data_IF_418322504794
#
_entry.id   IF_418322504794
#
_cell.length_a   1.000
_cell.length_b   1.000
_cell.length_c   1.000
_cell.angle_alpha   90.00
_cell.angle_beta   90.00
_cell.angle_gamma   90.00
#
_symmetry.space_group_name_H-M   'P 1'
#
loop_
_entity.id
_entity.type
_entity.pdbx_description
1 polymer ?
#
# COMPACT_ATOMS: atom_id res chain seq x y z
N UNK A 1 11.23 -0.98 28.96
CA UNK A 1 11.11 0.32 28.08
C UNK A 1 10.61 1.38 28.95
N UNK A 2 11.07 2.45 29.24
CA UNK A 2 11.02 3.64 30.31
C UNK A 2 10.25 4.44 28.69
N UNK A 3 8.69 4.46 29.33
CA UNK A 3 8.01 5.46 28.80
C UNK A 3 8.35 6.59 28.97
N UNK A 4 9.17 7.51 28.04
CA UNK A 4 9.56 8.77 27.64
C UNK A 4 8.05 9.40 28.47
N UNK A 5 8.16 9.93 29.39
CA UNK A 5 7.41 11.12 29.76
C UNK A 5 7.60 12.06 28.78
N UNK A 6 6.52 12.35 28.31
CA UNK A 6 6.22 13.52 27.27
C UNK A 6 6.70 15.26 28.37
N UNK A 7 7.59 16.03 28.00
CA UNK A 7 7.97 17.20 29.04
C UNK A 7 6.77 17.99 28.38
N UNK A 8 6.08 18.34 28.98
CA UNK A 8 5.52 19.70 29.21
C UNK A 8 5.90 20.57 28.81
N UNK A 9 5.23 21.38 27.78
CA UNK A 9 6.14 23.14 27.99
C UNK A 9 6.32 23.79 29.15
N UNK A 10 7.26 24.29 29.99
CA UNK A 10 7.04 24.81 31.14
C UNK A 10 6.31 25.86 30.92
N UNK A 11 5.11 26.47 31.82
CA UNK A 11 4.88 27.98 32.08
C UNK A 11 5.39 28.55 32.46
N UNK A 12 5.88 29.72 32.18
CA UNK A 12 7.34 30.27 32.44
C UNK A 12 6.40 31.78 33.75
N UNK A 13 5.53 32.16 33.41
CA UNK A 13 4.57 32.65 34.45
C UNK A 13 3.68 32.20 34.53
N UNK A 14 3.01 32.27 35.93
CA UNK A 14 1.79 31.57 36.16
C UNK A 14 1.01 32.94 37.03
N UNK A 15 1.27 34.03 37.14
CA UNK A 15 0.18 34.90 37.83
C UNK A 15 -0.77 35.37 37.06
N UNK A 16 -1.61 35.31 37.91
CA UNK A 16 -3.41 35.39 37.29
C UNK A 16 -3.81 36.73 37.84
N UNK A 17 -5.06 37.71 36.97
CA UNK A 17 -5.19 38.57 37.17
C UNK A 17 -6.12 39.27 38.26
N UNK A 18 -6.65 38.77 38.75
CA UNK A 18 -7.48 38.91 40.20
C UNK A 18 -6.13 38.32 41.15
N UNK A 19 -5.95 37.30 41.03
CA UNK A 19 -5.30 37.31 42.81
C UNK A 19 -3.80 37.68 42.87
N UNK A 20 -3.42 37.31 41.96
CA UNK A 20 -1.31 37.54 41.61
C UNK A 20 -1.54 39.28 41.14
N UNK A 21 -2.36 39.81 40.35
CA UNK A 21 -1.83 41.50 39.80
C UNK A 21 -2.56 42.62 40.40
N UNK A 22 -4.13 42.20 40.66
CA UNK A 22 -4.99 43.22 41.29
C UNK A 22 -5.35 43.12 42.53
N UNK A 23 -5.02 42.05 43.26
CA UNK A 23 -5.18 41.94 45.10
C UNK A 23 -3.75 42.31 45.62
N UNK A 24 -2.63 41.84 44.95
CA UNK A 24 -1.38 42.46 45.12
C UNK A 24 -1.19 43.80 45.12
N UNK A 25 -1.65 44.62 44.10
CA UNK A 25 -1.79 46.26 43.71
C UNK A 25 -2.54 47.15 44.85
N UNK A 26 -3.69 46.00 44.92
CA UNK A 26 -4.42 46.70 45.79
C UNK A 26 -3.57 46.78 47.18
N UNK A 27 -2.99 45.57 48.03
CA UNK A 27 -2.55 45.28 48.92
C UNK A 27 -1.22 46.32 49.27
N UNK A 28 -0.85 46.88 48.40
CA UNK A 28 0.43 48.03 47.94
C UNK A 28 -0.33 49.44 48.43
N UNK A 29 -1.04 49.49 47.71
CA UNK A 29 -1.69 51.20 47.97
C UNK A 29 -1.98 51.41 49.28
N UNK A 30 -2.45 50.79 50.38
CA UNK A 30 -1.57 51.09 51.84
C UNK A 30 -0.22 51.72 52.58
N UNK A 31 0.64 51.46 51.94
CA UNK A 31 2.10 51.37 51.92
C UNK A 31 2.53 52.55 51.34
N UNK A 32 2.17 52.62 49.91
CA UNK A 32 2.97 53.39 48.82
C UNK A 32 1.76 54.76 48.75
N UNK A 33 0.72 54.75 48.88
CA UNK A 33 -0.46 56.07 48.38
C UNK A 33 -1.20 55.74 50.25
N UNK A 34 -0.94 56.05 50.98
CA UNK A 34 -1.97 55.93 52.46
C UNK A 34 -3.12 57.40 52.14
N UNK A 35 -2.92 58.26 51.61
CA UNK A 35 -3.32 59.28 51.01
C UNK A 35 -5.03 58.93 50.42
N UNK A 36 -4.74 57.91 49.34
CA UNK A 36 -5.70 56.97 48.70
C UNK A 36 -7.05 56.32 49.68
N UNK A 37 -7.91 56.57 49.33
CA UNK A 37 -8.81 56.25 50.30
C UNK A 37 -10.13 55.29 50.27
N UNK A 38 -10.70 55.79 49.02
CA UNK A 38 -11.64 54.86 48.03
C UNK A 38 -10.93 53.73 47.57
N UNK A 39 -11.60 52.51 47.62
CA UNK A 39 -11.46 51.29 46.85
C UNK A 39 -12.51 50.71 46.51
N UNK A 40 -13.58 51.75 46.00
CA UNK A 40 -14.27 50.77 45.32
C UNK A 40 -14.20 50.94 43.27
N UNK A 41 -14.47 50.35 43.06
CA UNK A 41 -15.00 49.49 41.88
C UNK A 41 -15.40 50.73 40.80
N UNK A 42 -15.73 51.80 40.99
CA UNK A 42 -16.19 53.01 40.39
C UNK A 42 -15.20 54.27 40.63
N UNK A 43 -13.97 53.67 41.23
CA UNK A 43 -12.55 54.66 41.31
C UNK A 43 -11.84 54.47 40.20
N UNK A 44 -11.43 55.47 38.99
CA UNK A 44 -10.74 55.78 38.38
C UNK A 44 -9.66 55.13 38.48
N UNK A 45 -8.84 55.20 39.78
CA UNK A 45 -7.39 54.43 40.48
C UNK A 45 -7.57 52.71 40.33
N UNK A 46 -8.78 52.62 40.92
CA UNK A 46 -9.08 51.13 40.77
C UNK A 46 -9.07 50.58 39.62
N UNK A 47 -9.36 51.12 38.45
CA UNK A 47 -10.10 50.94 37.04
C UNK A 47 -8.67 51.06 35.99
N UNK A 48 -7.80 51.39 36.39
CA UNK A 48 -5.86 51.30 36.03
C UNK A 48 -5.33 50.70 36.86
N UNK A 49 -5.48 50.14 37.94
CA UNK A 49 -5.00 48.83 38.35
C UNK A 49 -5.31 48.03 37.32
N UNK A 50 -6.66 47.74 37.54
CA UNK A 50 -7.09 46.72 36.48
C UNK A 50 -6.68 46.52 34.96
N UNK A 51 -6.45 47.57 34.51
CA UNK A 51 -6.13 47.81 33.08
C UNK A 51 -4.64 47.61 32.90
N UNK A 52 -3.63 47.79 33.89
CA UNK A 52 -2.47 47.42 33.81
C UNK A 52 -2.12 46.20 34.80
N UNK A 53 -3.24 44.93 35.67
CA UNK A 53 -2.96 43.74 35.47
C UNK A 53 -3.48 43.04 34.39
N UNK A 54 -4.21 43.71 33.39
CA UNK A 54 -4.57 42.94 32.39
C UNK A 54 -3.68 43.22 30.88
N UNK A 55 -3.01 44.42 30.79
CA UNK A 55 -2.28 44.18 30.32
C UNK A 55 -0.56 43.52 30.08
N UNK A 56 -0.74 43.41 31.96
CA UNK A 56 0.53 42.58 32.10
C UNK A 56 0.20 40.87 32.19
N UNK A 57 -0.98 40.21 32.17
CA UNK A 57 -1.52 38.88 31.66
C UNK A 57 -1.10 39.00 30.25
N UNK A 58 -1.88 39.54 29.82
CA UNK A 58 -1.56 39.78 28.12
C UNK A 58 0.02 39.64 27.52
N UNK A 59 0.89 40.23 28.45
CA UNK A 59 2.17 40.35 28.12
C UNK A 59 2.87 38.35 28.69
N UNK A 60 2.49 38.00 29.91
CA UNK A 60 2.51 36.78 30.46
C UNK A 60 1.92 35.43 29.91
N UNK A 61 0.90 35.52 28.97
CA UNK A 61 0.25 35.09 27.50
C UNK A 61 0.99 34.99 26.88
N UNK A 62 1.99 35.69 26.18
CA UNK A 62 2.66 35.72 25.20
C UNK A 62 4.01 35.05 25.29
N UNK A 63 4.31 35.44 26.37
CA UNK A 63 5.55 34.81 27.41
C UNK A 63 5.24 33.11 27.45
N UNK A 64 4.80 33.33 27.80
CA UNK A 64 3.99 31.45 27.96
C UNK A 64 3.74 30.82 26.73
N UNK A 65 3.61 31.18 25.28
CA UNK A 65 4.11 30.79 24.10
C UNK A 65 5.16 30.76 23.62
N UNK A 66 6.30 31.52 23.89
CA UNK A 66 7.45 31.46 23.98
C UNK A 66 8.86 29.58 24.50
N UNK A 67 8.20 29.34 25.31
CA UNK A 67 8.61 27.17 25.07
C UNK A 67 8.10 26.59 23.82
N UNK A 68 6.92 26.87 23.40
CA UNK A 68 6.29 26.13 22.51
C UNK A 68 7.17 26.25 21.08
N UNK A 69 7.27 27.73 20.75
CA UNK A 69 7.83 28.68 19.67
C UNK A 69 9.49 28.07 19.55
N UNK A 70 10.11 28.15 20.87
CA UNK A 70 11.48 27.78 20.18
C UNK A 70 11.90 25.80 20.69
N UNK A 71 11.02 25.24 20.58
CA UNK A 71 10.37 24.10 20.87
C UNK A 71 10.42 23.54 19.24
N UNK A 72 9.78 24.58 18.20
CA UNK A 72 9.52 23.91 16.72
C UNK A 72 10.61 24.40 16.17
N UNK A 73 11.43 25.57 16.37
CA UNK A 73 12.39 26.08 15.68
C UNK A 73 13.99 25.44 15.66
N UNK A 74 13.73 24.84 16.99
CA UNK A 74 14.95 24.04 17.61
C UNK A 74 14.43 22.61 16.83
N UNK A 75 13.72 21.81 16.32
CA UNK A 75 12.95 20.63 16.09
C UNK A 75 13.40 21.00 14.09
N UNK A 76 13.52 22.35 13.42
CA UNK A 76 13.87 23.03 12.31
C UNK A 76 15.15 22.89 12.06
N UNK A 77 15.89 23.51 13.14
CA UNK A 77 17.07 23.64 13.33
C UNK A 77 18.13 22.23 13.38
N UNK A 78 17.40 20.73 13.48
CA UNK A 78 17.69 19.22 13.59
C UNK A 78 17.66 19.16 12.22
N UNK A 79 16.62 19.93 11.04
CA UNK A 79 16.44 19.38 10.43
C UNK A 79 15.03 18.52 10.22
N UNK A 80 14.34 18.69 11.49
CA UNK A 80 13.48 17.27 11.16
C UNK A 80 11.83 18.37 10.94
N UNK A 81 12.04 17.80 9.94
CA UNK A 81 10.48 18.16 9.04
C UNK A 81 9.67 17.28 9.53
N UNK A 82 7.92 18.12 9.11
CA UNK A 82 6.41 17.30 8.98
C UNK A 82 6.73 16.43 8.29
N UNK A 83 6.17 14.93 8.67
CA UNK A 83 5.93 14.09 7.45
C UNK A 83 4.48 14.82 6.19
N UNK A 84 5.11 14.50 4.98
CA UNK A 84 4.19 15.03 4.26
C UNK A 84 2.69 14.17 4.43
N UNK A 85 1.57 14.95 3.59
CA UNK A 85 0.12 13.80 3.83
C UNK A 85 0.07 12.51 3.50
N UNK A 86 0.11 11.78 3.44
CA UNK A 86 0.00 10.31 2.86
C UNK A 86 -1.44 10.06 2.61
N UNK A 87 -1.27 9.00 1.34
CA UNK A 87 -2.39 9.12 0.62
C UNK A 87 -3.02 7.76 1.08
N UNK A 88 -4.66 8.01 1.12
CA UNK A 88 -4.97 6.68 1.50
C UNK A 88 -4.73 5.42 0.26
N UNK A 89 -4.54 4.25 0.93
CA UNK A 89 -3.91 3.05 0.27
C UNK A 89 -5.40 1.89 0.11
N UNK A 90 -6.29 1.29 -0.74
CA UNK A 90 -6.52 0.46 -0.64
C UNK A 90 -6.81 -0.39 -2.33
N UNK A 91 -7.64 -1.84 -1.55
CA UNK A 91 -7.77 -2.87 -3.03
C UNK A 91 -8.68 -2.53 -3.48
N UNK A 92 -8.78 -2.72 -5.25
CA UNK A 92 -10.01 -2.25 -5.90
C UNK A 92 -10.17 -3.79 -6.52
N UNK A 93 -11.31 -4.51 -6.45
CA UNK A 93 -11.88 -5.76 -7.16
C UNK A 93 -12.61 -5.27 -8.39
N UNK A 94 -12.32 -5.37 -9.38
CA UNK A 94 -13.21 -5.75 -10.61
C UNK A 94 -13.35 -7.09 -11.07
N UNK A 95 -14.71 -6.79 -10.96
CA UNK A 95 -15.49 -7.96 -11.49
C UNK A 95 -16.00 -8.17 -13.26
N UNK A 96 -15.32 -8.98 -13.90
CA UNK A 96 -15.73 -9.68 -15.19
C UNK A 96 -17.57 -9.78 -15.46
N UNK A 97 -17.88 -9.15 -16.62
CA UNK A 97 -18.92 -9.58 -17.16
C UNK A 97 -19.64 -10.88 -17.11
N UNK A 98 -18.60 -11.67 -17.43
CA UNK A 98 -18.52 -13.17 -17.40
C UNK A 98 -17.34 -13.58 -17.28
N UNK A 99 -17.24 -14.55 -16.57
CA UNK A 99 -15.86 -15.49 -16.47
C UNK A 99 -15.24 -15.83 -17.54
N UNK A 100 -13.64 -15.87 -17.16
CA UNK A 100 -13.50 -15.99 -18.32
C UNK A 100 -12.20 -17.74 -17.68
N UNK A 101 -12.14 -18.77 -18.79
CA UNK A 101 -12.12 -18.52 -19.81
C UNK A 101 -14.10 -18.08 -20.40
N UNK A 102 -14.10 -17.46 -21.45
CA UNK A 102 -15.29 -17.61 -21.94
C UNK A 102 -15.64 -18.77 -22.68
N UNK A 103 -14.92 -19.43 -23.47
CA UNK A 103 -14.72 -20.92 -23.68
C UNK A 103 -14.19 -21.90 -23.42
N UNK A 104 -14.35 -22.81 -22.19
CA UNK A 104 -13.88 -23.66 -21.49
C UNK A 104 -12.34 -24.55 -22.73
N UNK A 105 -13.00 -24.74 -23.63
CA UNK A 105 -12.22 -25.75 -24.40
C UNK A 105 -11.41 -24.35 -25.41
N UNK A 106 -11.21 -23.87 -25.80
CA UNK A 106 -10.45 -22.59 -26.67
C UNK A 106 -10.04 -21.66 -25.94
N UNK A 107 -9.09 -21.65 -24.43
CA UNK A 107 -8.89 -20.38 -23.54
C UNK A 107 -8.09 -19.32 -24.30
N UNK A 108 -7.13 -19.69 -25.62
CA UNK A 108 -6.56 -19.25 -26.15
C UNK A 108 -7.45 -18.22 -26.99
N UNK A 109 -8.73 -18.53 -27.19
CA UNK A 109 -9.87 -17.53 -27.96
C UNK A 109 -10.36 -16.26 -27.08
N UNK A 110 -9.77 -16.09 -25.63
CA UNK A 110 -10.67 -15.30 -24.79
C UNK A 110 -10.36 -14.11 -24.99
N UNK A 111 -10.94 -12.88 -25.18
CA UNK A 111 -10.56 -11.54 -25.04
C UNK A 111 -9.43 -11.32 -23.88
N UNK A 112 -8.89 -10.22 -24.17
CA UNK A 112 -7.67 -9.52 -23.31
C UNK A 112 -8.71 -8.53 -22.24
N UNK A 113 -8.54 -8.69 -21.33
CA UNK A 113 -9.82 -7.81 -19.91
C UNK A 113 -8.48 -7.26 -19.30
N UNK A 114 -8.58 -5.98 -19.39
CA UNK A 114 -7.24 -5.09 -19.16
C UNK A 114 -7.54 -3.60 -18.60
N UNK A 115 -7.81 -3.06 -17.45
CA UNK A 115 -7.95 -2.21 -16.46
C UNK A 115 -5.95 -1.24 -16.64
N UNK A 116 -6.18 -0.34 -17.29
CA UNK A 116 -5.62 0.86 -17.13
C UNK A 116 -4.59 1.75 -15.88
N UNK A 117 -3.24 1.45 -15.76
CA UNK A 117 -2.70 2.33 -14.70
C UNK A 117 -3.41 3.93 -14.91
N UNK A 118 -3.35 4.23 -13.98
CA UNK A 118 -4.70 5.93 -13.82
C UNK A 118 -6.08 5.60 -13.93
N UNK A 119 -6.64 4.33 -14.16
CA UNK A 119 -7.57 4.21 -13.96
C UNK A 119 -8.52 4.80 -12.49
N UNK A 120 -9.48 6.18 -12.73
CA UNK A 120 -9.68 6.73 -11.68
C UNK A 120 -11.34 6.33 -11.19
N UNK A 121 -11.71 6.01 -10.15
CA UNK A 121 -12.59 5.02 -9.36
C UNK A 121 -13.37 5.94 -8.18
N UNK A 122 -14.50 7.03 -8.35
CA UNK A 122 -15.00 7.90 -7.54
C UNK A 122 -15.82 6.68 -6.27
N UNK A 123 -15.82 7.21 -5.45
CA UNK A 123 -16.20 6.72 -4.23
C UNK A 123 -17.45 7.85 -3.53
N UNK A 124 -18.66 8.10 -3.56
CA UNK A 124 -19.28 8.90 -2.99
C UNK A 124 -20.18 8.43 -1.82
N UNK A 125 -20.10 9.00 -0.39
CA UNK A 125 -20.62 8.77 0.55
C UNK A 125 -22.17 9.15 0.73
N UNK A 126 -22.92 8.37 1.14
CA UNK A 126 -24.67 8.83 0.17
C UNK A 126 -24.75 9.99 1.22
N UNK A 127 -24.96 10.88 0.41
CA UNK A 127 -25.53 12.53 0.61
C UNK A 127 -24.45 13.81 0.71
N UNK A 128 -23.32 13.18 0.36
CA UNK A 128 -22.60 14.12 0.11
C UNK A 128 -21.98 14.83 -1.05
N UNK A 129 -21.93 16.09 -1.39
CA UNK A 129 -21.05 15.98 -2.96
C UNK A 129 -20.12 15.77 -3.18
N UNK A 130 -18.98 15.52 -1.74
CA UNK A 130 -17.63 15.26 -2.15
C UNK A 130 -17.57 13.84 -2.75
N UNK A 131 -16.86 13.81 -3.95
CA UNK A 131 -16.69 12.50 -4.70
C UNK A 131 -15.04 12.33 -3.63
N UNK A 132 -14.84 10.51 -3.22
CA UNK A 132 -13.29 10.45 -3.18
C UNK A 132 -13.08 9.98 -4.32
N UNK A 133 -11.77 10.01 -4.87
CA UNK A 133 -11.05 9.64 -5.77
C UNK A 133 -10.21 8.70 -4.99
N UNK A 134 -9.99 7.39 -5.84
CA UNK A 134 -8.79 6.48 -6.13
C UNK A 134 -8.75 6.31 -7.51
N UNK A 135 -7.18 5.93 -7.40
CA UNK A 135 -6.41 5.75 -9.06
C UNK A 135 -5.68 4.58 -8.77
N UNK A 136 -5.75 3.44 -10.05
CA UNK A 136 -4.71 2.53 -9.86
C UNK A 136 -3.75 2.89 -10.28
N UNK A 137 -2.73 2.33 -9.30
CA UNK A 137 -1.42 2.06 -8.99
C UNK A 137 -0.74 1.51 -10.26
N UNK A 138 -0.99 0.21 -10.69
CA UNK A 138 -0.68 -0.49 -12.04
C UNK A 138 -1.92 -0.51 -13.02
N UNK A 139 -1.40 -1.25 -14.02
CA UNK A 139 -2.58 -1.76 -15.01
C UNK A 139 -2.14 -3.60 -14.50
N UNK A 140 -3.61 -3.99 -14.51
CA UNK A 140 -4.51 -4.65 -14.33
C UNK A 140 -4.67 -5.43 -14.87
N UNK A 141 -3.90 -7.11 -15.67
CA UNK A 141 -4.51 -7.50 -16.69
C UNK A 141 -5.37 -9.00 -16.06
N UNK A 142 -6.33 -8.86 -16.60
CA UNK A 142 -7.47 -10.64 -16.00
C UNK A 142 -6.76 -11.27 -17.41
N UNK A 143 -6.43 -12.29 -17.31
CA UNK A 143 -6.40 -13.70 -18.21
C UNK A 143 -6.80 -15.13 -17.98
N UNK A 144 -7.39 -15.41 -18.54
CA UNK A 144 -7.77 -16.89 -18.04
C UNK A 144 -6.83 -17.69 -17.06
N UNK A 145 -7.51 -18.83 -16.40
CA UNK A 145 -6.37 -19.53 -15.59
C UNK A 145 -6.24 -20.62 -16.29
N UNK A 146 -4.66 -20.58 -15.93
CA UNK A 146 -3.89 -21.95 -17.09
C UNK A 146 -3.81 -23.14 -15.82
N UNK A 147 -3.82 -24.09 -15.49
CA UNK A 147 -4.76 -25.32 -14.54
C UNK A 147 -3.40 -26.27 -15.50
N UNK A 148 -2.36 -26.56 -14.99
CA UNK A 148 -1.33 -27.56 -15.70
C UNK A 148 -0.89 -28.93 -14.71
N UNK A 149 -1.06 -28.73 -13.12
CA UNK A 149 -0.49 -29.30 -12.43
C UNK A 149 -1.71 -29.79 -11.39
N UNK A 150 -2.22 -30.95 -11.51
CA UNK A 150 -2.42 -31.86 -10.34
C UNK A 150 -1.86 -32.36 -9.84
N UNK A 151 -1.14 -32.54 -8.48
CA UNK A 151 -0.22 -33.29 -7.82
C UNK A 151 -1.16 -33.73 -6.15
N UNK A 152 -0.97 -34.38 -5.34
CA UNK A 152 -1.21 -35.40 -4.34
C UNK A 152 0.10 -35.53 -3.48
N UNK A 153 -0.55 -35.47 -2.03
CA UNK A 153 0.95 -36.30 -1.33
C UNK A 153 0.92 -37.73 -1.63
N UNK A 154 0.53 -38.19 -1.74
CA UNK A 154 0.04 -39.81 -1.83
C UNK A 154 1.06 -40.30 -3.53
N UNK A 155 1.01 -39.49 -4.62
CA UNK A 155 1.58 -39.52 -5.51
C UNK A 155 2.19 -38.02 -6.29
N UNK A 156 2.67 -37.51 -5.65
CA UNK A 156 3.43 -36.20 -5.91
C UNK A 156 3.92 -36.11 -6.98
N UNK A 157 4.93 -37.07 -7.60
CA UNK A 157 5.50 -36.94 -8.82
C UNK A 157 4.49 -37.44 -10.04
N UNK A 158 3.51 -37.91 -9.99
CA UNK A 158 2.59 -37.96 -10.74
C UNK A 158 1.45 -36.84 -10.87
N UNK A 159 1.67 -36.53 -12.47
CA UNK A 159 0.35 -35.14 -12.49
C UNK A 159 -0.75 -36.05 -12.99
N UNK A 160 -1.90 -35.50 -12.33
CA UNK A 160 -2.86 -36.09 -12.37
C UNK A 160 -3.77 -35.17 -13.41
N UNK A 161 -3.10 -34.22 -13.64
CA UNK A 161 -3.78 -33.30 -14.88
C UNK A 161 -3.10 -33.16 -16.25
N UNK A 162 -4.39 -33.93 -17.13
CA UNK A 162 -4.07 -33.80 -19.00
C UNK A 162 -4.85 -33.30 -19.80
N UNK A 163 -4.42 -32.02 -20.33
CA UNK A 163 -5.54 -31.73 -20.93
C UNK A 163 -6.73 -32.24 -21.74
N UNK A 164 -7.84 -32.49 -22.06
CA UNK A 164 -8.62 -33.06 -22.61
C UNK A 164 -8.74 -34.81 -21.98
N UNK A 165 -8.15 -35.04 -21.34
CA UNK A 165 -7.92 -36.51 -20.85
C UNK A 165 -9.09 -36.67 -19.07
N UNK A 166 -10.26 -37.20 -19.18
CA UNK A 166 -11.02 -37.23 -17.77
C UNK A 166 -9.71 -37.85 -16.82
N UNK A 167 -8.73 -37.81 -16.09
CA UNK A 167 -8.24 -38.37 -15.18
C UNK A 167 -8.43 -38.25 -13.93
N UNK A 168 -9.20 -38.98 -13.41
CA UNK A 168 -9.37 -39.08 -11.63
C UNK A 168 -8.70 -39.40 -10.87
N UNK A 169 -8.21 -38.50 -9.75
CA UNK A 169 -7.40 -38.95 -8.48
C UNK A 169 -7.69 -39.31 -7.10
N UNK A 170 -7.19 -39.65 -6.66
CA UNK A 170 -8.01 -39.89 -5.23
C UNK A 170 -7.36 -38.31 -4.31
N UNK A 171 -8.17 -37.61 -3.87
CA UNK A 171 -7.76 -36.65 -2.87
C UNK A 171 -6.88 -36.62 -1.99
N UNK A 172 -6.55 -37.48 -1.20
CA UNK A 172 -6.41 -37.95 -0.03
C UNK A 172 -5.87 -39.64 0.01
N UNK A 173 -5.09 -39.68 1.08
CA UNK A 173 -4.92 -41.18 1.06
C UNK A 173 -5.99 -42.45 1.22
N UNK A 174 -5.95 -43.75 0.88
CA UNK A 174 -7.19 -43.95 0.97
C UNK A 174 -7.98 -44.38 2.43
N UNK A 175 -6.91 -44.04 3.28
CA UNK A 175 -7.40 -44.14 4.73
C UNK A 175 -6.94 -42.42 5.23
N UNK A 176 -7.77 -41.03 4.99
CA UNK A 176 -7.76 -39.76 4.90
C UNK A 176 -6.74 -39.80 6.67
N UNK A 177 -6.33 -38.94 5.92
CA UNK A 177 -5.19 -38.74 7.71
C UNK A 177 -5.50 -37.00 7.39
N UNK A 178 -5.12 -36.58 8.65
CA UNK A 178 -4.99 -34.85 9.15
C UNK A 178 -4.06 -34.49 8.27
N UNK A 179 -4.00 -33.50 7.66
CA UNK A 179 -2.69 -32.70 6.89
C UNK A 179 -2.52 -33.34 5.53
N UNK A 180 -3.66 -34.59 5.01
CA UNK A 180 -3.35 -34.82 3.85
C UNK A 180 -3.93 -33.45 2.35
N UNK A 181 -3.52 -33.38 1.79
CA UNK A 181 -3.60 -32.12 0.64
C UNK A 181 -3.32 -32.93 -0.61
N UNK A 182 -3.55 -32.33 -1.52
CA UNK A 182 -3.54 -32.20 -2.66
C UNK A 182 -3.48 -30.70 -2.98
N UNK A 183 -2.55 -30.23 -4.65
CA UNK A 183 -2.02 -29.08 -5.27
C UNK A 183 -2.82 -28.98 -6.33
N UNK A 184 -2.96 -27.68 -6.78
CA UNK A 184 -3.01 -26.97 -8.20
C UNK A 184 -2.51 -26.34 -8.64
N UNK A 185 -1.21 -26.32 -9.49
CA UNK A 185 -0.36 -25.41 -10.02
C UNK A 185 -0.80 -24.88 -11.55
N UNK A 186 -1.24 -23.17 -11.65
CA UNK A 186 -1.24 -22.95 -12.82
C UNK A 186 -0.19 -22.09 -13.40
N UNK A 187 -0.12 -22.42 -14.74
CA UNK A 187 0.96 -21.65 -15.49
C UNK A 187 1.28 -20.31 -15.61
N UNK A 188 0.27 -19.44 -15.45
CA UNK A 188 -0.14 -17.94 -15.59
C UNK A 188 0.01 -17.71 -14.39
N UNK A 189 -0.02 -16.07 -14.16
CA UNK A 189 -0.05 -15.37 -12.92
C UNK A 189 -1.53 -15.23 -12.50
N UNK A 190 -1.76 -15.95 -11.07
CA UNK A 190 -2.68 -15.59 -10.74
C UNK A 190 -3.36 -14.77 -9.63
N UNK A 191 -2.29 -14.05 -9.45
CA UNK A 191 -2.39 -13.02 -8.15
C UNK A 191 -3.41 -11.90 -8.01
N UNK A 192 -4.10 -12.10 -6.90
CA UNK A 192 -5.32 -11.02 -6.94
C UNK A 192 -6.63 -11.46 -7.58
N UNK A 193 -6.41 -12.69 -8.16
CA UNK A 193 -8.06 -13.03 -8.61
C UNK A 193 -8.57 -13.45 -7.84
N UNK A 194 -10.18 -13.27 -8.22
CA UNK A 194 -11.56 -14.02 -7.94
C UNK A 194 -11.42 -15.25 -8.43
N UNK A 195 -10.95 -16.24 -8.08
CA UNK A 195 -10.90 -17.79 -8.57
C UNK A 195 -11.80 -18.53 -8.43
N UNK A 196 -12.59 -18.86 -9.30
CA UNK A 196 -13.65 -19.83 -9.10
C UNK A 196 -13.02 -21.15 -9.70
N UNK A 197 -13.21 -22.55 -8.68
CA UNK A 197 -12.83 -23.76 -9.18
C UNK A 197 -14.08 -24.81 -9.00
N UNK A 198 -14.16 -25.04 -10.12
CA UNK A 198 -15.26 -26.74 -10.23
C UNK A 198 -14.80 -27.59 -10.08
N UNK A 199 -15.23 -28.93 -9.49
CA UNK A 199 -15.55 -30.11 -8.91
C UNK A 199 -16.80 -31.01 -9.42
N UNK A 200 -15.91 -31.75 -10.21
CA UNK A 200 -16.47 -33.08 -10.46
C UNK A 200 -15.89 -34.01 -9.61
N UNK A 201 -17.10 -34.81 -8.83
CA UNK A 201 -16.66 -35.74 -8.09
C UNK A 201 -17.27 -37.13 -8.20
N UNK A 202 -16.59 -38.27 -7.86
CA UNK A 202 -17.21 -39.28 -8.21
C UNK A 202 -17.58 -39.71 -6.30
N UNK A 203 -19.17 -40.25 -6.04
CA UNK A 203 -19.83 -40.27 -5.54
C UNK A 203 -19.67 -41.31 -4.16
N UNK A 204 -18.55 -41.40 -3.28
CA UNK A 204 -18.15 -42.08 -2.18
C UNK A 204 -17.64 -41.47 -0.95
N UNK A 205 -17.24 -40.15 -0.65
CA UNK A 205 -16.75 -39.50 0.40
C UNK A 205 -17.72 -39.34 1.25
N UNK A 206 -17.74 -39.91 2.27
CA UNK A 206 -18.64 -40.18 3.87
C UNK A 206 -17.51 -39.80 5.11
N UNK A 207 -18.63 -39.73 5.98
CA UNK A 207 -18.09 -38.63 7.32
C UNK A 207 -17.44 -37.87 7.72
N UNK A 208 -18.38 -36.69 7.00
CA UNK A 208 -18.00 -35.23 7.53
C UNK A 208 -19.51 -34.80 7.06
N UNK A 209 -19.83 -33.54 7.70
CA UNK A 209 -20.55 -32.28 7.53
C UNK A 209 -20.26 -31.39 6.22
N UNK A 210 -21.66 -32.05 5.17
CA UNK A 210 -20.95 -30.82 3.36
C UNK A 210 -21.53 -29.51 3.84
N UNK A 211 -22.13 -29.11 4.61
CA UNK A 211 -22.37 -27.30 5.40
C UNK A 211 -21.22 -26.82 5.29
N UNK A 212 -20.45 -27.55 6.59
CA UNK A 212 -18.85 -27.23 7.10
C UNK A 212 -17.59 -28.21 6.83
N UNK A 213 -17.20 -28.66 5.54
CA UNK A 213 -16.04 -29.01 5.21
C UNK A 213 -15.16 -28.89 5.54
N UNK A 214 -14.28 -29.82 6.51
CA UNK A 214 -12.89 -29.94 7.07
C UNK A 214 -11.82 -29.18 6.02
N UNK A 215 -11.99 -28.55 5.26
CA UNK A 215 -10.71 -28.10 4.16
C UNK A 215 -10.50 -27.18 4.20
N UNK A 216 -9.02 -26.49 4.57
CA UNK A 216 -8.47 -25.71 4.00
C UNK A 216 -7.79 -25.19 3.16
N UNK A 217 -7.83 -24.16 2.53
CA UNK A 217 -7.24 -23.59 1.42
C UNK A 217 -6.26 -22.59 1.52
N UNK A 218 -4.95 -23.01 1.16
CA UNK A 218 -4.16 -22.13 0.81
C UNK A 218 -2.81 -21.96 -0.10
N UNK A 219 -2.19 -20.50 -0.45
CA UNK A 219 -1.31 -20.56 -1.57
C UNK A 219 0.00 -20.36 -0.93
N UNK A 220 1.00 -20.96 -1.75
CA UNK A 220 2.05 -20.85 -1.77
C UNK A 220 2.50 -19.57 -2.25
N UNK A 221 3.71 -19.84 -0.44
CA UNK A 221 4.36 -18.14 -0.99
C UNK A 221 5.69 -17.91 -0.31
N UNK A 222 6.40 -19.38 -0.02
CA UNK A 222 7.65 -19.54 0.62
C UNK A 222 8.52 -20.19 -0.28
N UNK A 223 9.38 -21.29 0.20
CA UNK A 223 10.90 -21.79 -0.29
C UNK A 223 10.64 -23.33 -0.05
N UNK A 224 10.03 -23.90 0.87
CA UNK A 224 9.67 -25.37 1.12
C UNK A 224 8.49 -25.33 1.42
N UNK A 225 7.55 -25.65 0.68
CA UNK A 225 6.62 -26.77 0.59
C UNK A 225 5.89 -27.58 2.24
N UNK A 226 7.15 -28.00 3.05
CA UNK A 226 6.90 -28.96 3.78
C UNK A 226 6.79 -27.71 5.12
N UNK A 227 7.29 -26.70 4.99
CA UNK A 227 6.87 -25.48 6.13
C UNK A 227 5.37 -24.37 6.10
N UNK A 228 4.79 -24.91 7.07
CA UNK A 228 3.66 -24.43 6.87
C UNK A 228 3.51 -22.66 7.40
N UNK A 229 4.95 -22.50 7.69
CA UNK A 229 4.79 -20.42 7.37
C UNK A 229 4.67 -20.27 5.91
N UNK A 230 5.17 -21.33 4.89
CA UNK A 230 5.37 -20.69 3.38
C UNK A 230 4.05 -21.19 2.91
N UNK A 231 2.83 -21.06 3.76
CA UNK A 231 1.81 -21.83 2.95
C UNK A 231 0.76 -20.31 3.98
N UNK A 232 0.44 -19.15 3.07
CA UNK A 232 -0.49 -18.47 3.13
C UNK A 232 -2.10 -19.08 2.92
N UNK A 233 -3.54 -18.62 4.37
CA UNK A 233 -4.36 -18.86 3.85
C UNK A 233 -5.12 -17.93 3.16
N UNK A 234 -5.99 -18.86 2.13
CA UNK A 234 -7.35 -18.05 1.32
C UNK A 234 -8.56 -17.85 1.33
N UNK A 235 -8.92 -17.00 1.61
CA UNK A 235 -10.23 -16.68 2.17
C UNK A 235 -11.63 -16.68 0.73
N UNK A 236 -12.56 -17.57 1.52
CA UNK A 236 -13.12 -18.13 0.98
C UNK A 236 -14.55 -17.37 0.29
N UNK A 237 -15.28 -17.21 -0.77
CA UNK A 237 -16.42 -16.79 -0.95
C UNK A 237 -17.29 -17.13 0.50
N UNK A 238 -18.66 -15.89 0.64
CA UNK A 238 -19.70 -16.18 1.17
C UNK A 238 -21.04 -16.20 0.80
N UNK A 239 -21.99 -16.40 1.08
CA UNK A 239 -23.40 -16.38 0.53
C UNK A 239 -23.25 -17.11 -0.61
N UNK A 240 -23.81 -16.57 -1.93
CA UNK A 240 -23.70 -17.11 -3.19
C UNK A 240 -22.27 -17.59 -3.91
N UNK A 241 -21.44 -17.10 -3.80
CA UNK A 241 -20.13 -17.53 -3.43
C UNK A 241 -19.18 -18.58 -2.67
N UNK A 242 -20.04 -19.20 -1.77
CA UNK A 242 -19.56 -20.40 -0.83
C UNK A 242 -19.09 -21.19 -1.48
N UNK A 243 -18.62 -22.33 -1.00
CA UNK A 243 -18.12 -24.05 -1.48
C UNK A 243 -19.51 -24.57 -1.07
N UNK A 244 -20.04 -25.13 -2.53
CA UNK A 244 -21.01 -26.05 -2.31
C UNK A 244 -20.46 -27.48 -3.32
N UNK A 245 -19.30 -27.75 -3.19
CA UNK A 245 -18.38 -29.18 -3.15
C UNK A 245 -19.10 -30.23 -1.82
N UNK A 246 -19.28 -29.49 -1.33
CA UNK A 246 -19.94 -30.29 0.39
C UNK A 246 -18.59 -31.27 0.68
N UNK A 247 -17.28 -30.45 0.97
CA UNK A 247 -15.94 -31.55 0.93
C UNK A 247 -16.22 -32.29 0.03
N UNK A 248 -16.31 -31.81 -1.34
CA UNK A 248 -16.21 -32.65 -2.46
C UNK A 248 -17.06 -34.31 -2.55
N UNK A 249 -18.20 -33.97 -1.47
CA UNK A 249 -19.16 -35.29 -1.39
C UNK A 249 -20.30 -35.21 -2.60
N UNK A 250 -20.25 -33.89 -3.67
CA UNK A 250 -21.70 -33.05 -4.14
C UNK A 250 -20.70 -33.71 -5.74
N UNK A 251 -21.77 -34.41 -6.53
CA UNK A 251 -20.89 -34.96 -7.78
C UNK A 251 -20.82 -33.64 -8.48
N UNK A 252 -21.01 -32.32 -8.35
CA UNK A 252 -20.91 -31.16 -8.97
C UNK A 252 -20.93 -30.69 -7.74
N UNK A 253 -19.90 -29.42 -7.82
CA UNK A 253 -19.97 -27.82 -6.68
C UNK A 253 -18.79 -27.48 -7.53
N UNK A 254 -19.16 -26.06 -6.86
CA UNK A 254 -17.80 -25.29 -6.98
C UNK A 254 -17.55 -24.42 -5.39
N UNK A 255 -16.30 -23.68 -5.56
CA UNK A 255 -15.99 -22.56 -4.59
C UNK A 255 -15.02 -21.55 -4.86
N UNK A 256 -14.97 -20.12 -4.70
CA UNK A 256 -14.56 -18.88 -4.96
C UNK A 256 -13.60 -18.74 -4.35
N UNK A 257 -12.23 -18.26 -4.34
CA UNK A 257 -11.28 -18.01 -3.51
C UNK A 257 -10.98 -16.50 -4.03
N UNK A 258 -10.42 -15.65 -2.94
CA UNK A 258 -10.23 -14.26 -2.95
C UNK A 258 -8.04 -14.12 -2.59
N UNK A 259 -7.86 -14.34 -3.82
CA UNK A 259 -6.06 -14.27 -3.75
C UNK A 259 -5.78 -13.82 -3.74
N UNK A 260 -4.88 -13.48 -2.80
CA UNK A 260 -3.06 -12.26 -2.18
C UNK A 260 -2.71 -11.73 -3.60
N UNK A 261 -2.13 -10.33 -3.61
CA UNK A 261 -2.31 -9.97 -4.61
C UNK A 261 -0.34 -10.07 -5.43
N UNK A 262 0.51 -10.62 -4.53
CA UNK A 262 1.69 -10.82 -4.20
C UNK A 262 2.26 -12.16 -4.77
N UNK A 263 1.68 -13.20 -5.29
CA UNK A 263 1.86 -14.40 -5.32
C UNK A 263 2.94 -14.88 -6.62
N UNK A 264 4.08 -15.81 -5.71
CA UNK A 264 5.15 -15.93 -6.57
C UNK A 264 5.40 -17.21 -7.18
N UNK A 265 5.76 -17.05 -8.85
CA UNK A 265 5.93 -18.29 -9.65
C UNK A 265 7.11 -18.95 -9.10
N UNK A 266 6.64 -20.02 -7.79
CA UNK A 266 7.75 -21.22 -7.58
C UNK A 266 7.47 -22.26 -7.56
N UNK A 267 9.03 -23.09 -7.70
CA UNK A 267 8.65 -24.57 -7.66
C UNK A 267 8.49 -25.15 -6.28
N UNK A 268 7.01 -26.21 -6.21
CA UNK A 268 6.86 -26.58 -4.62
C UNK A 268 8.21 -27.78 -4.39
N UNK A 269 9.02 -27.10 -3.62
CA UNK A 269 10.07 -27.82 -3.23
C UNK A 269 9.78 -28.68 -1.83
N UNK A 270 10.59 -29.39 -1.35
CA UNK A 270 10.09 -30.25 -0.12
C UNK A 270 8.77 -31.49 -0.22
N UNK A 271 8.13 -31.03 -1.00
CA UNK A 271 6.94 -32.63 -1.02
C UNK A 271 7.50 -33.86 -1.85
N UNK A 272 7.77 -35.16 -1.33
CA UNK A 272 7.97 -36.05 -2.04
C UNK A 272 9.21 -36.51 -1.52
N UNK A 273 10.12 -37.35 -1.99
CA UNK A 273 11.20 -38.46 -1.76
C UNK A 273 12.48 -36.58 -2.10
N UNK A 274 12.98 -36.64 -1.05
CA UNK A 274 14.20 -35.59 -1.47
C UNK A 274 15.31 -36.07 -2.70
N UNK A 275 14.61 -35.83 -3.87
CA UNK A 275 15.78 -35.93 -5.02
C UNK A 275 14.95 -35.88 -6.29
N UNK A 276 14.81 -34.18 -6.52
CA UNK A 276 14.53 -33.96 -8.07
C UNK A 276 15.13 -32.81 -7.64
N UNK A 277 17.02 -32.91 -7.69
CA UNK A 277 17.49 -31.71 -8.14
C UNK A 277 17.48 -32.41 -9.78
N UNK A 278 16.63 -31.62 -10.78
CA UNK A 278 16.70 -31.98 -12.29
C UNK A 278 18.24 -31.15 -12.65
N UNK A 279 19.04 -31.49 -13.57
CA UNK A 279 20.15 -31.18 -13.88
C UNK A 279 20.22 -29.55 -14.50
N UNK A 280 20.90 -28.39 -13.87
CA UNK A 280 20.92 -27.33 -14.59
C UNK A 280 21.26 -27.04 -16.32
N UNK A 281 19.86 -25.92 -16.72
CA UNK A 281 19.83 -25.54 -17.66
C UNK A 281 20.58 -25.75 -18.91
N UNK A 282 20.26 -25.93 -19.83
CA UNK A 282 20.98 -25.61 -21.21
C UNK A 282 19.98 -24.57 -21.77
N UNK A 283 20.41 -23.32 -22.23
CA UNK A 283 19.78 -22.32 -23.18
C UNK A 283 18.32 -22.70 -23.68
N UNK A 284 16.87 -23.16 -23.83
CA UNK A 284 16.07 -22.96 -24.44
C UNK A 284 14.95 -23.39 -23.66
N UNK A 285 13.97 -22.45 -23.27
CA UNK A 285 12.68 -22.12 -22.99
C UNK A 285 11.88 -23.61 -23.36
N UNK A 286 11.82 -23.98 -21.75
CA UNK A 286 11.29 -25.52 -22.28
C UNK A 286 9.72 -25.76 -22.35
N UNK A 287 9.21 -27.01 -23.10
CA UNK A 287 8.09 -26.87 -23.09
C UNK A 287 7.09 -26.96 -21.84
N UNK A 288 5.76 -26.18 -22.26
CA UNK A 288 5.44 -26.23 -20.72
C UNK A 288 4.95 -27.43 -19.74
N UNK A 289 5.09 -28.62 -20.21
CA UNK A 289 4.98 -29.79 -19.25
C UNK A 289 6.79 -29.90 -18.54
N UNK A 290 7.64 -28.52 -18.74
CA UNK A 290 8.91 -29.05 -18.19
C UNK A 290 9.02 -27.93 -16.94
N UNK A 291 8.16 -26.97 -16.78
CA UNK A 291 8.07 -25.61 -15.95
C UNK A 291 8.49 -25.80 -14.68
N UNK A 292 9.39 -26.11 -14.07
CA UNK A 292 9.02 -26.00 -12.60
C UNK A 292 8.56 -25.52 -11.26
N UNK A 293 8.78 -24.07 -11.68
CA UNK A 293 7.52 -23.49 -11.15
C UNK A 293 6.21 -22.90 -11.43
N UNK A 294 4.87 -23.03 -10.70
CA UNK A 294 3.67 -22.47 -10.98
C UNK A 294 3.22 -21.38 -9.69
N UNK A 295 2.27 -21.36 -10.17
CA UNK A 295 1.05 -20.74 -8.86
C UNK A 295 0.81 -21.93 -8.02
N UNK A 296 0.72 -22.06 -6.73
CA UNK A 296 0.50 -23.39 -6.29
C UNK A 296 -0.90 -22.88 -5.24
N UNK A 297 -1.57 -23.61 -5.32
CA UNK A 297 -2.92 -23.76 -4.50
C UNK A 297 -2.53 -25.47 -3.51
N UNK A 298 -3.26 -25.12 -2.72
CA UNK A 298 -3.36 -26.19 -1.50
C UNK A 298 -4.63 -26.21 -1.21
N UNK A 299 -5.43 -28.02 -1.03
CA UNK A 299 -6.41 -28.23 -0.54
C UNK A 299 -6.04 -29.30 0.65
N UNK A 300 -6.12 -28.88 1.84
CA UNK A 300 -5.81 -29.52 3.02
C UNK A 300 -6.72 -30.15 4.09
N UNK A 301 -6.74 -31.34 3.99
CA UNK A 301 -7.53 -31.75 5.07
C UNK A 301 -7.41 -31.72 6.44
N UNK A 302 -8.02 -30.69 7.31
CA UNK A 302 -8.03 -30.28 8.44
C UNK A 302 -8.56 -30.60 9.29
N UNK A 303 -8.60 -30.57 10.42
CA UNK A 303 -9.43 -30.73 11.85
C UNK A 303 -10.72 -29.79 12.10
N UNK A 304 -12.30 -29.89 12.28
CA UNK A 304 -12.63 -29.12 12.96
C UNK A 304 -12.21 -29.08 14.29
N UNK A 305 -12.05 -28.18 15.12
CA UNK A 305 -11.83 -28.17 16.70
C UNK A 305 -12.76 -27.96 17.78
N UNK A 306 -14.14 -27.79 17.22
CA UNK A 306 -15.54 -27.75 17.38
C UNK A 306 -16.05 -29.13 17.84
N UNK A 307 -15.56 -29.97 17.05
CA UNK A 307 -16.44 -31.42 15.89
C UNK A 307 -15.46 -32.17 15.41
N UNK A 308 -13.99 -32.63 16.94
CA UNK A 308 -13.04 -33.43 16.14
C UNK A 308 -13.64 -35.25 15.91
N UNK A 309 -15.04 -35.33 15.97
CA UNK A 309 -15.64 -37.02 15.35
C UNK A 309 -15.98 -36.64 13.79
N UNK A 310 -16.20 -35.56 13.42
CA UNK A 310 -16.60 -35.58 12.15
C UNK A 310 -15.06 -35.44 11.39
N UNK A 311 -14.99 -36.45 10.09
CA UNK A 311 -13.85 -36.92 9.56
C UNK A 311 -14.17 -37.67 8.28
N UNK A 312 -13.31 -37.55 7.44
CA UNK A 312 -13.43 -38.68 5.88
C UNK A 312 -12.97 -40.04 6.39
N UNK A 313 -14.39 -40.73 6.26
CA UNK A 313 -14.14 -42.22 6.46
C UNK A 313 -13.56 -42.73 4.92
N UNK A 314 -13.96 -42.24 4.21
CA UNK A 314 -13.56 -42.88 2.47
C UNK A 314 -12.82 -41.38 1.75
N UNK A 315 -11.60 -41.74 1.14
CA UNK A 315 -11.08 -40.75 0.26
C UNK A 315 -12.06 -39.97 -0.76
N UNK A 316 -12.17 -38.47 -1.43
CA UNK A 316 -13.31 -38.16 -1.73
C UNK A 316 -11.91 -38.56 -3.45
N UNK A 317 -12.68 -38.82 -4.51
CA UNK A 317 -11.90 -38.98 -5.80
C UNK A 317 -12.87 -37.75 -6.84
N UNK A 318 -11.88 -37.04 -7.22
CA UNK A 318 -12.07 -36.19 -8.09
C UNK A 318 -12.06 -36.72 -9.60
N UNK A 319 -12.81 -36.47 -10.33
CA UNK A 319 -13.10 -36.79 -11.60
C UNK A 319 -12.33 -35.43 -12.54
N UNK A 320 -12.70 -33.63 -12.16
CA UNK A 320 -12.52 -33.41 -13.34
C UNK A 320 -12.78 -31.54 -12.23
N UNK A 321 -11.18 -30.98 -12.12
CA UNK A 321 -10.77 -29.78 -11.91
C UNK A 321 -11.54 -28.74 -13.26
N UNK A 322 -11.78 -27.46 -12.90
CA UNK A 322 -11.84 -26.48 -13.81
C UNK A 322 -11.73 -25.19 -12.92
N UNK A 323 -10.92 -24.09 -13.44
CA UNK A 323 -10.89 -22.70 -13.10
C UNK A 323 -11.48 -22.02 -13.74
N UNK A 324 -12.01 -21.43 -13.70
CA UNK A 324 -12.36 -19.81 -13.90
C UNK A 324 -12.14 -18.33 -13.17
N UNK A 325 -11.92 -17.57 -13.96
CA UNK A 325 -11.43 -15.84 -12.91
C UNK A 325 -12.89 -15.00 -13.05
N UNK A 326 -13.19 -14.94 -12.27
CA UNK A 326 -14.63 -13.98 -11.98
C UNK A 326 -14.04 -12.72 -12.14
N UNK A 327 -12.62 -12.14 -11.62
CA UNK A 327 -12.87 -11.12 -12.00
C UNK A 327 -11.26 -10.66 -10.54
N UNK A 328 -10.66 -9.65 -10.54
CA UNK A 328 -8.86 -9.20 -10.13
C UNK A 328 -8.71 -8.22 -9.35
N UNK A 329 -8.18 -8.28 -8.70
CA UNK A 329 -7.88 -6.70 -7.63
C UNK A 329 -6.44 -6.12 -7.90
N UNK A 330 -6.50 -4.85 -7.78
CA UNK A 330 -5.29 -4.03 -8.32
C UNK A 330 -5.25 -3.17 -7.08
N UNK A 331 -4.02 -2.67 -6.89
CA UNK A 331 -4.16 -1.69 -5.63
C UNK A 331 -4.46 0.01 -5.97
N UNK A 332 -5.11 0.84 -5.33
CA UNK A 332 -4.99 2.13 -5.78
C UNK A 332 -4.83 3.03 -4.52
N UNK A 333 -4.49 4.18 -4.82
CA UNK A 333 -3.83 5.34 -3.88
C UNK A 333 -5.13 6.41 -4.17
N UNK A 334 -5.30 7.05 -3.26
CA UNK A 334 -6.15 8.59 -2.89
C UNK A 334 -5.17 9.31 -3.40
N UNK A 335 -5.34 8.99 -4.69
CA UNK A 335 -4.36 10.58 -5.73
C UNK A 335 -4.68 10.33 -7.03
N UNK A 336 -4.37 11.37 -7.66
CA UNK A 336 -4.64 11.25 -8.81
C UNK A 336 -2.99 11.75 -9.47
N UNK A 337 -2.78 10.75 -10.90
CA UNK A 337 -1.57 10.85 -11.45
C UNK A 337 -1.77 12.33 -12.19
N UNK A 338 -0.72 12.93 -12.59
CA UNK A 338 -0.45 14.02 -13.36
C UNK A 338 0.91 14.10 -14.08
N UNK A 339 0.89 14.26 -15.88
CA UNK A 339 2.03 13.69 -16.69
C UNK A 339 1.84 15.25 -17.14
N UNK A 340 2.77 15.14 -17.63
CA UNK A 340 3.12 16.19 -18.47
C UNK A 340 2.79 17.79 -17.92
N UNK A 341 2.87 18.28 -16.72
CA UNK A 341 2.24 19.67 -16.43
C UNK A 341 3.21 20.28 -16.71
N UNK A 342 3.19 21.28 -17.36
CA UNK A 342 4.41 22.52 -17.51
C UNK A 342 4.00 23.45 -16.70
N UNK A 343 4.66 23.48 -15.97
CA UNK A 343 4.91 24.26 -14.59
C UNK A 343 5.57 25.85 -15.16
N UNK A 344 6.45 25.78 -16.18
CA UNK A 344 6.88 27.49 -16.48
C UNK A 344 7.96 27.31 -17.33
N UNK A 345 8.46 28.85 -17.72
CA UNK A 345 9.30 28.71 -18.28
C UNK A 345 10.85 29.48 -17.53
N UNK A 346 11.51 29.37 -17.85
CA UNK A 346 13.22 29.60 -17.33
C UNK A 346 13.33 30.84 -17.90
N UNK A 347 13.44 32.09 -16.57
CA UNK A 347 14.32 33.23 -16.77
C UNK A 347 15.83 33.12 -16.98
N UNK A 348 16.58 31.93 -16.74
CA UNK A 348 17.60 31.76 -16.89
C UNK A 348 18.69 31.74 -15.44
N UNK A 349 18.01 32.94 -14.56
CA UNK A 349 18.37 33.18 -13.04
C UNK A 349 18.70 31.97 -12.40
N UNK A 350 19.87 32.21 -11.35
CA UNK A 350 19.63 31.40 -10.32
C UNK A 350 19.11 31.03 -9.30
N UNK A 351 18.98 29.70 -8.52
CA UNK A 351 17.78 29.67 -7.47
C UNK A 351 16.27 30.09 -7.77
N UNK A 352 15.79 29.99 -9.14
CA UNK A 352 14.41 30.05 -9.84
C UNK A 352 13.40 28.87 -8.71
N UNK A 353 12.56 29.50 -8.87
CA UNK A 353 11.15 29.10 -7.95
C UNK A 353 9.92 28.84 -8.74
N UNK A 354 9.49 27.28 -9.32
CA UNK A 354 8.19 27.06 -9.65
C UNK A 354 7.16 26.39 -9.25
N UNK A 355 5.95 27.01 -9.02
CA UNK A 355 4.96 26.43 -8.40
C UNK A 355 4.02 25.64 -9.57
N UNK A 356 3.54 24.53 -8.93
CA UNK A 356 2.83 23.10 -9.41
C UNK A 356 1.01 23.51 -9.01
N UNK A 357 0.60 23.54 -9.98
CA UNK A 357 -0.96 23.50 -9.74
C UNK A 357 -1.16 23.02 -8.56
N UNK A 358 -1.08 21.99 -8.25
CA UNK A 358 -1.36 21.61 -6.74
C UNK A 358 -0.80 21.42 -5.70
N UNK A 359 -1.25 22.16 -4.81
CA UNK A 359 -0.25 21.69 -3.25
C UNK A 359 -0.18 20.63 -2.68
N UNK A 360 0.59 19.87 -1.87
CA UNK A 360 0.34 18.61 -1.33
C UNK A 360 0.41 17.47 -1.99
N UNK A 361 1.40 17.40 -2.70
CA UNK A 361 2.10 16.56 -3.62
C UNK A 361 2.49 15.10 -2.98
N UNK A 362 2.52 14.29 -3.51
CA UNK A 362 3.03 12.96 -2.95
C UNK A 362 4.33 13.15 -3.19
N UNK A 363 5.12 12.24 -2.57
CA UNK A 363 6.16 11.82 -2.83
C UNK A 363 6.52 10.90 -3.65
N UNK A 364 7.42 11.49 -4.89
CA UNK A 364 7.39 11.18 -6.39
C UNK A 364 7.94 9.43 -6.25
N UNK A 365 7.14 8.95 -7.22
CA UNK A 365 7.77 7.38 -7.22
C UNK A 365 8.07 7.12 -8.51
N UNK A 366 8.51 5.63 -8.63
CA UNK A 366 9.55 5.03 -10.23
C UNK A 366 9.97 6.58 -10.61
N UNK A 367 9.29 6.59 -12.25
CA UNK A 367 9.72 7.53 -13.34
C UNK A 367 9.41 9.06 -13.17
N UNK A 368 8.86 9.04 -12.25
CA UNK A 368 8.29 10.70 -11.61
C UNK A 368 9.19 11.63 -11.41
N UNK A 369 9.50 12.38 -11.89
CA UNK A 369 10.68 13.57 -11.96
C UNK A 369 10.40 14.72 -12.88
N UNK A 370 10.66 15.90 -12.79
CA UNK A 370 11.11 17.34 -13.30
C UNK A 370 11.76 17.09 -14.54
N UNK A 371 11.43 17.75 -15.37
CA UNK A 371 12.06 18.06 -16.83
C UNK A 371 12.29 19.35 -17.19
N UNK A 372 13.46 19.70 -17.90
CA UNK A 372 13.15 20.67 -18.26
C UNK A 372 14.18 20.43 -19.83
N UNK A 373 13.31 21.35 -20.75
CA UNK A 373 14.19 21.81 -22.16
C UNK A 373 15.18 22.10 -22.24
N UNK A 374 16.00 21.16 -22.92
CA UNK A 374 17.27 21.54 -23.30
C UNK A 374 17.59 21.54 -24.61
N UNK A 375 18.67 22.35 -25.30
CA UNK A 375 18.90 21.95 -26.48
C UNK A 375 20.30 21.32 -26.95
N UNK A 376 20.19 20.29 -27.85
CA UNK A 376 20.70 18.89 -28.00
C UNK A 376 20.95 18.78 -29.20
N UNK A 377 22.07 19.01 -30.52
CA UNK A 377 22.31 18.81 -31.74
C UNK A 377 21.36 19.70 -32.70
N UNK A 378 21.04 20.65 -32.07
CA UNK A 378 20.62 21.73 -32.46
C UNK A 378 18.44 21.43 -32.44
N UNK A 379 17.98 20.56 -31.95
CA UNK A 379 16.66 19.90 -31.38
C UNK A 379 16.57 20.42 -30.09
N UNK A 380 15.34 20.52 -29.87
CA UNK A 380 14.69 20.91 -28.24
C UNK A 380 14.41 19.42 -27.90
N UNK A 381 14.85 18.95 -26.69
CA UNK A 381 14.27 17.88 -25.87
C UNK A 381 14.09 18.27 -24.83
N UNK A 382 13.14 17.51 -23.78
CA UNK A 382 13.50 17.12 -22.63
C UNK A 382 13.97 16.36 -21.63
N UNK A 383 14.83 17.16 -21.17
CA UNK A 383 16.05 16.00 -20.13
C UNK A 383 15.47 16.20 -18.61
N UNK A 384 15.50 15.46 -17.92
CA UNK A 384 15.79 14.46 -16.86
C UNK A 384 16.10 15.65 -15.58
N UNK A 385 15.51 15.86 -14.43
CA UNK A 385 16.59 16.26 -13.74
C UNK A 385 16.57 15.49 -12.39
N UNK A 386 17.55 15.45 -11.37
CA UNK A 386 17.46 14.48 -10.12
C UNK A 386 17.21 15.04 -8.85
N UNK A 387 16.24 14.76 -8.28
CA UNK A 387 15.83 15.23 -7.11
C UNK A 387 17.09 15.11 -6.34
N UNK A 388 17.18 16.11 -5.20
CA UNK A 388 18.21 16.40 -3.94
C UNK A 388 17.37 16.68 -3.07
N UNK A 389 18.07 16.30 -1.73
CA UNK A 389 17.13 17.20 -0.18
C UNK A 389 17.82 18.21 0.07
N UNK A 390 19.72 18.65 -0.83
CA UNK A 390 19.97 19.42 -0.36
C UNK A 390 21.05 19.63 -1.88
N UNK A 391 21.37 21.13 -2.07
CA UNK A 391 21.98 21.62 -2.94
C UNK A 391 23.97 21.35 -2.82
N UNK A 392 24.12 20.97 -1.47
CA UNK A 392 25.62 21.61 -1.02
C UNK A 392 26.89 20.77 -1.71
N UNK A 393 26.50 19.12 -2.19
CA UNK A 393 26.65 18.50 -3.12
C UNK A 393 27.15 19.04 -3.94
N UNK A 394 25.80 19.37 -4.66
CA UNK A 394 25.87 19.78 -5.80
C UNK A 394 26.83 20.81 -6.63
N UNK A 395 27.41 20.70 -7.88
CA UNK A 395 28.25 21.19 -8.59
C UNK A 395 27.52 21.77 -9.76
N UNK A 396 28.14 22.84 -10.61
CA UNK A 396 27.18 23.47 -11.06
C UNK A 396 26.65 23.46 -12.92
N UNK A 397 26.86 21.76 -12.83
CA UNK A 397 26.79 21.05 -14.10
C UNK A 397 25.34 20.24 -13.92
N UNK A 398 25.09 20.28 -12.83
CA UNK A 398 24.61 19.23 -12.24
C UNK A 398 23.10 19.18 -12.23
N UNK A 399 22.34 18.37 -13.16
CA UNK A 399 20.95 18.34 -13.39
C UNK A 399 19.82 18.53 -11.68
N UNK A 400 20.11 19.07 -10.81
CA UNK A 400 19.67 18.57 -9.74
C UNK A 400 18.48 20.14 -9.49
N UNK A 401 17.33 19.32 -8.61
CA UNK A 401 16.26 20.62 -8.09
C UNK A 401 16.33 19.30 -6.91
N UNK A 402 15.55 21.08 -5.78
CA UNK A 402 14.68 20.17 -4.89
C UNK A 402 13.15 20.48 -4.79
N UNK A 403 12.52 19.68 -4.11
CA UNK A 403 10.59 19.76 -4.44
C UNK A 403 10.24 19.55 -2.61
N UNK A 404 9.77 20.92 -2.88
CA UNK A 404 8.92 21.33 -1.41
C UNK A 404 7.36 20.55 -1.77
N UNK A 405 7.13 19.13 -1.41
CA UNK A 405 5.73 18.71 -1.52
C UNK A 405 4.38 19.16 -0.94
N UNK A 406 4.67 20.20 0.29
CA UNK A 406 3.67 20.27 1.17
C UNK A 406 2.98 22.16 0.36
N UNK A 407 4.35 22.57 -0.30
CA UNK A 407 4.02 23.85 -1.09
C UNK A 407 3.93 23.35 -2.46
N UNK A 408 4.14 22.36 -2.93
CA UNK A 408 4.43 21.79 -4.42
C UNK A 408 5.39 22.82 -5.28
N UNK A 409 6.35 23.41 -5.07
CA UNK A 409 7.14 24.04 -5.15
C UNK A 409 8.32 23.29 -5.91
N UNK A 410 8.95 23.33 -6.83
CA UNK A 410 10.33 23.32 -7.56
C UNK A 410 11.28 24.24 -7.75
N UNK A 411 12.69 23.90 -6.89
CA UNK A 411 13.39 25.10 -6.46
C UNK A 411 14.87 24.78 -7.23
N UNK A 412 15.50 25.33 -7.97
CA UNK A 412 16.76 25.07 -8.92
C UNK A 412 17.76 25.65 -8.02
N UNK A 413 19.16 25.08 -8.67
CA UNK A 413 20.02 25.45 -7.86
C UNK A 413 20.32 27.13 -7.70
N UNK A 414 21.10 27.50 -6.53
CA UNK A 414 21.26 29.10 -6.38
C UNK A 414 22.55 29.47 -6.28
N UNK A 415 22.92 30.57 -6.97
CA UNK A 415 24.24 31.33 -6.45
C UNK A 415 24.58 31.58 -5.41
N UNK A 416 25.60 31.51 -4.75
CA UNK A 416 25.50 31.31 -3.31
C UNK A 416 27.14 32.58 -3.08
N UNK A 417 27.17 33.49 -2.40
CA UNK A 417 28.07 34.25 -2.22
C UNK A 417 29.19 33.65 -0.73
N UNK A 418 29.99 33.20 -1.44
CA UNK A 418 31.39 32.54 -0.13
C UNK A 418 32.17 33.97 0.42
N UNK A 419 32.37 33.75 1.88
CA UNK A 419 33.61 34.46 2.81
C UNK A 419 34.19 34.93 2.15
N UNK A 420 35.02 34.22 0.99
CA UNK A 420 36.30 35.14 0.43
C UNK A 420 35.45 35.82 -0.62
N UNK A 421 34.49 36.57 -0.98
CA UNK A 421 33.79 37.27 -1.50
C UNK A 421 33.54 36.02 -3.11
N UNK A 422 34.21 34.95 -3.72
CA UNK A 422 33.81 34.62 -4.67
C UNK A 422 31.97 34.01 -4.61
N UNK A 423 31.79 33.90 -5.36
CA UNK A 423 30.26 33.07 -5.91
C UNK A 423 30.33 31.62 -6.65
N UNK A 424 29.75 31.18 -6.01
CA UNK A 424 29.57 29.73 -6.03
C UNK A 424 28.14 29.34 -6.13
N UNK A 425 28.00 28.76 -7.63
CA UNK A 425 26.86 28.02 -8.30
C UNK A 425 26.81 26.22 -7.65
N UNK A 426 25.96 26.03 -6.88
CA UNK A 426 25.06 24.76 -6.53
C UNK A 426 24.07 24.24 -7.10
N UNK A 427 24.02 23.26 -8.60
CA UNK A 427 23.47 22.61 -8.87
C UNK A 427 23.16 23.79 -10.54
N UNK A 428 23.00 22.85 -11.43
CA UNK A 428 22.65 23.63 -13.11
C UNK A 428 21.45 24.53 -13.39
N UNK A 429 21.70 25.82 -13.77
CA UNK A 429 20.06 26.47 -14.44
C UNK A 429 19.59 26.22 -15.33
N UNK A 430 18.36 25.99 -15.08
CA UNK A 430 17.45 26.33 -16.13
C UNK A 430 17.91 27.30 -17.62
N UNK A 431 18.04 27.03 -18.68
CA UNK A 431 18.40 28.17 -19.68
C UNK A 431 17.27 29.22 -19.94
N UNK A 432 17.87 30.21 -20.21
CA UNK A 432 16.56 31.00 -20.84
C UNK A 432 15.50 30.69 -21.17
N UNK A 433 13.98 30.62 -21.74
CA UNK A 433 13.10 30.69 -22.69
C UNK A 433 12.79 29.08 -22.04
N UNK A 434 13.20 28.14 -21.39
CA UNK A 434 13.41 26.50 -21.45
C UNK A 434 11.92 26.62 -20.73
N UNK A 435 11.16 25.34 -21.04
CA UNK A 435 9.81 24.96 -20.87
C UNK A 435 10.21 24.08 -19.21
N UNK A 436 9.91 24.12 -18.22
CA UNK A 436 9.85 22.82 -17.61
C UNK A 436 8.83 22.98 -16.96
N UNK A 437 8.42 21.15 -16.56
CA UNK A 437 7.34 20.40 -16.57
C UNK A 437 7.72 19.73 -15.60
#
# INVERSE_FOLDING_TARGET
>A
MSVLQRLEPPNLDNLRFQRDLVDEARKRIIQYCPEWTDYNLSDPGITLIELFAWMTEAIIYRLNQVPQKNYIEFLRMLDVQLHPACAAQTELTFYLSAPFPLRPNEPELTPEAKVEKGLRVSYSVGGSSEEIIFTTDEELRIDPPLLEQIRTDVAFTQNHYEPGVARQFDAFHNVPRLGDAFYLGFANDISGNVLRLHFSCQREASGIVRAMPPLRWSCYMGKDANDAEDWQPITLGTGDERDTTGGFRNEEGHLTLYLPLDMPDLPLRGIGPETLTLPARTSSTPPPHQREGAYWLRCQYVQDPDKPEVRYTETPVIRRVRAEVLGSTVRATNAVFVTDEEVGVSSGDPGQTFKLKQERILDLIGDEQVQVEERHNGELTFKEWQRVHTFCESERHDRHYMLDTDRGEIIFGPAIRQVDGTVRQYGCVPGVGRHVR
#
